data_IF_392635307119
#
_entry.id   IF_392635307119
#
_cell.length_a   1.000
_cell.length_b   1.000
_cell.length_c   1.000
_cell.angle_alpha   90.00
_cell.angle_beta   90.00
_cell.angle_gamma   90.00
#
_symmetry.space_group_name_H-M   'P 1'
#
loop_
_entity.id
_entity.type
_entity.pdbx_description
1 polymer ?
#
# COMPACT_ATOMS: atom_id res chain seq x y z
N UNK A 1 -9.50 19.99 -6.51
CA UNK A 1 -7.95 19.37 -5.79
C UNK A 1 -7.40 19.23 -6.36
N UNK A 2 -5.43 20.20 -5.71
CA UNK A 2 -4.41 20.24 -5.95
C UNK A 2 -3.85 18.46 -6.64
N UNK A 3 -3.45 18.63 -7.54
CA UNK A 3 -2.81 17.30 -8.34
C UNK A 3 -1.55 17.28 -7.41
N UNK A 4 -0.91 18.15 -7.40
CA UNK A 4 0.81 19.03 -6.85
C UNK A 4 0.75 18.10 -5.58
N UNK A 5 -0.40 18.42 -4.67
CA UNK A 5 -0.10 17.90 -3.19
C UNK A 5 -0.48 16.60 -3.06
N UNK A 6 -0.75 15.69 -3.84
CA UNK A 6 -0.71 14.17 -4.12
C UNK A 6 0.86 13.16 -4.05
N UNK A 7 0.93 12.49 -3.34
CA UNK A 7 2.18 11.36 -3.18
C UNK A 7 2.46 11.15 -4.89
N UNK A 8 4.20 10.43 -5.02
CA UNK A 8 3.87 10.40 -6.39
C UNK A 8 3.11 8.67 -6.24
N UNK A 9 3.32 7.62 -5.76
CA UNK A 9 1.98 6.56 -6.21
C UNK A 9 1.02 6.74 -6.07
N UNK A 10 0.36 7.87 -5.58
CA UNK A 10 -0.84 8.15 -5.67
C UNK A 10 -1.49 8.50 -7.12
N UNK A 11 -0.58 9.67 -7.42
CA UNK A 11 -0.02 10.26 -9.06
C UNK A 11 -0.25 9.08 -9.82
N UNK A 12 0.48 8.23 -9.85
CA UNK A 12 0.52 7.27 -10.63
C UNK A 12 -0.64 6.20 -10.75
N UNK A 13 -0.90 5.76 -9.37
CA UNK A 13 -2.36 5.11 -9.52
C UNK A 13 -3.48 5.61 -10.15
N UNK A 14 -3.29 7.41 -9.92
CA UNK A 14 -4.75 8.01 -10.90
C UNK A 14 -4.28 8.01 -12.45
N UNK A 15 -3.24 7.74 -13.11
CA UNK A 15 -2.90 7.70 -14.29
C UNK A 15 -3.11 6.26 -14.62
N UNK A 16 -2.60 5.11 -14.18
CA UNK A 16 -2.97 3.86 -14.11
C UNK A 16 -4.57 3.70 -14.05
N UNK A 17 -5.14 4.20 -13.22
CA UNK A 17 -6.93 4.14 -12.99
C UNK A 17 -7.34 4.90 -14.48
N UNK A 18 -6.77 5.98 -15.05
CA UNK A 18 -7.39 6.46 -16.54
C UNK A 18 -7.10 5.65 -17.37
N UNK A 19 -5.69 4.88 -17.58
CA UNK A 19 -5.62 3.86 -19.02
C UNK A 19 -6.40 2.45 -18.81
N UNK A 20 -7.07 2.10 -16.86
CA UNK A 20 -7.79 1.06 -17.08
C UNK A 20 -9.42 1.23 -17.90
N UNK A 21 -9.42 2.64 -17.67
CA UNK A 21 -10.71 3.17 -17.90
C UNK A 21 -10.68 3.04 -19.77
N UNK A 22 -9.60 4.02 -20.36
CA UNK A 22 -9.65 3.77 -21.54
C UNK A 22 -9.62 2.32 -22.26
N UNK A 23 -8.64 1.25 -21.49
CA UNK A 23 -9.17 0.08 -22.20
C UNK A 23 -10.09 -0.54 -21.29
N UNK A 24 -11.14 0.33 -21.51
CA UNK A 24 -12.42 -1.02 -20.86
C UNK A 24 -13.22 -0.03 -21.59
N UNK A 25 -12.98 0.84 -22.12
CA UNK A 25 -13.91 1.43 -23.38
C UNK A 25 -15.15 2.53 -22.24
N UNK A 26 -14.47 2.64 -21.24
CA UNK A 26 -15.51 3.77 -20.15
C UNK A 26 -15.31 5.22 -20.52
N UNK A 27 -16.18 5.54 -20.93
CA UNK A 27 -16.25 7.56 -20.94
C UNK A 27 -15.67 7.92 -19.14
N UNK A 28 -15.73 7.55 -17.98
CA UNK A 28 -15.85 7.70 -16.89
C UNK A 28 -14.32 7.24 -15.71
N UNK A 29 -13.61 7.79 -15.75
CA UNK A 29 -12.71 7.32 -14.33
C UNK A 29 -13.69 7.27 -12.68
N UNK A 30 -14.23 5.98 -12.54
CA UNK A 30 -15.25 5.32 -11.13
C UNK A 30 -14.01 5.53 -10.28
N UNK A 31 -14.43 5.54 -8.75
CA UNK A 31 -13.49 5.22 -7.75
C UNK A 31 -13.42 3.57 -8.13
N UNK A 32 -13.59 2.81 -8.68
CA UNK A 32 -13.57 1.50 -8.77
C UNK A 32 -12.28 1.44 -9.61
N UNK A 33 -12.11 2.15 -10.69
CA UNK A 33 -10.79 1.83 -11.70
C UNK A 33 -9.59 2.34 -10.53
N UNK A 34 -9.55 3.62 -9.74
CA UNK A 34 -9.06 4.16 -9.05
C UNK A 34 -8.67 2.85 -7.58
N UNK A 35 -9.30 2.11 -7.14
CA UNK A 35 -9.29 1.11 -6.20
C UNK A 35 -8.31 -0.24 -6.91
N UNK A 36 -9.02 -0.62 -7.82
CA UNK A 36 -8.28 -1.34 -8.90
C UNK A 36 -7.16 -1.20 -9.33
N UNK A 37 -6.37 0.00 -9.72
CA UNK A 37 -5.10 0.67 -10.11
C UNK A 37 -4.52 0.55 -8.40
N UNK A 38 -4.87 0.91 -7.28
CA UNK A 38 -3.96 0.87 -5.78
C UNK A 38 -3.92 -0.18 -5.60
N UNK A 39 -4.54 -1.28 -5.97
CA UNK A 39 -4.54 -2.91 -5.89
C UNK A 39 -3.37 -3.34 -6.25
N UNK A 40 -3.24 -2.92 -8.26
CA UNK A 40 -2.63 -3.54 -8.92
C UNK A 40 -1.36 -3.36 -8.62
N UNK A 41 -1.11 -2.04 -7.82
CA UNK A 41 0.34 -1.32 -7.86
C UNK A 41 1.46 -1.66 -6.95
N UNK A 42 2.78 -2.19 -7.96
CA UNK A 42 4.07 -2.67 -7.55
C UNK A 42 4.47 -2.00 -6.76
N UNK A 43 4.74 -2.48 -5.10
CA UNK A 43 5.56 -2.29 -3.80
C UNK A 43 4.09 -1.08 -3.51
N UNK A 44 2.99 -1.03 -3.96
CA UNK A 44 1.49 -0.24 -2.82
C UNK A 44 1.42 -0.54 -1.69
N UNK A 45 1.09 0.29 -0.55
CA UNK A 45 0.83 0.00 0.03
C UNK A 45 -0.76 -0.38 0.81
N UNK A 46 -1.34 -0.20 -0.05
CA UNK A 46 -3.06 -0.41 -0.23
C UNK A 46 -2.87 -2.29 0.12
N UNK A 47 -2.48 -2.92 -0.45
CA UNK A 47 -2.44 -4.87 -0.02
C UNK A 47 -1.86 -5.11 1.58
N UNK A 48 -1.06 -4.82 1.63
CA UNK A 48 -1.00 -5.06 3.64
C UNK A 48 -1.66 -4.31 4.08
N UNK A 49 -1.96 -3.24 3.79
CA UNK A 49 -3.02 -2.43 4.53
C UNK A 49 -4.17 -3.13 4.77
N UNK A 50 -5.27 -3.52 3.59
CA UNK A 50 -6.33 -4.36 3.65
C UNK A 50 -5.94 -5.83 4.34
N UNK A 51 -4.92 -6.29 4.21
CA UNK A 51 -4.93 -7.63 4.89
C UNK A 51 -4.78 -7.25 6.53
N UNK A 52 -3.98 -6.77 7.08
CA UNK A 52 -3.52 -6.13 8.17
C UNK A 52 -5.58 -5.87 8.79
N UNK A 53 -5.84 -5.02 7.77
CA UNK A 53 -7.76 -4.62 8.41
C UNK A 53 -8.20 -5.88 8.15
N UNK A 54 -7.88 -7.02 8.06
CA UNK A 54 -8.57 -8.26 7.98
C UNK A 54 -9.45 -8.61 6.94
N UNK A 55 -9.24 -8.07 6.07
CA UNK A 55 -9.84 -7.65 4.94
C UNK A 55 -9.62 -9.34 4.11
N UNK A 56 -10.79 -9.94 3.18
CA UNK A 56 -10.22 -10.97 2.11
C UNK A 56 -9.44 -10.02 1.06
N UNK A 57 -8.15 -9.87 0.96
CA UNK A 57 -8.20 -8.86 -0.51
C UNK A 57 -7.76 -9.69 -1.63
N UNK A 58 -8.26 -10.70 -1.91
CA UNK A 58 -8.78 -11.76 -2.86
C UNK A 58 -9.98 -11.45 -3.33
N UNK A 59 -10.65 -11.75 -2.76
CA UNK A 59 -12.16 -11.40 -2.54
C UNK A 59 -12.44 -10.37 -3.07
N UNK A 60 -12.08 -9.07 -2.61
CA UNK A 60 -12.21 -7.78 -2.42
C UNK A 60 -11.63 -7.64 -4.28
N UNK A 61 -10.64 -7.86 -4.55
CA UNK A 61 -10.06 -7.94 -5.94
C UNK A 61 -11.47 -8.56 -7.04
N UNK A 62 -11.63 -9.94 -6.62
CA UNK A 62 -12.28 -10.48 -7.54
C UNK A 62 -14.03 -9.50 -7.99
N UNK A 63 -14.24 -8.88 -6.47
CA UNK A 63 -15.61 -8.00 -6.32
C UNK A 63 -15.48 -6.69 -7.10
N UNK A 64 -14.13 -6.57 -7.43
CA UNK A 64 -13.95 -5.03 -7.90
C UNK A 64 -14.15 -5.32 -9.50
N UNK A 65 -13.52 -6.34 -9.98
CA UNK A 65 -13.04 -7.23 -11.56
C UNK A 65 -14.65 -6.76 -12.06
N UNK A 66 -15.72 -7.93 -11.04
CA UNK A 66 -17.08 -7.52 -11.68
C UNK A 66 -17.59 -6.24 -11.48
N UNK A 67 -17.09 -5.64 -10.55
CA UNK A 67 -17.71 -4.27 -10.02
C UNK A 67 -17.62 -3.05 -12.10
N UNK A 68 -16.33 -3.48 -12.22
CA UNK A 68 -15.42 -3.12 -13.59
C UNK A 68 -16.37 -3.37 -14.46
N UNK A 69 -16.73 -4.87 -14.92
CA UNK A 69 -17.26 -5.38 -15.76
C UNK A 69 -18.99 -4.79 -16.12
N UNK A 70 -19.30 -4.09 -15.30
CA UNK A 70 -20.93 -3.72 -15.06
C UNK A 70 -20.71 -2.31 -15.30
N UNK A 71 -19.89 -1.82 -15.41
CA UNK A 71 -19.68 0.04 -16.13
C UNK A 71 -20.26 -0.17 -17.42
N UNK A 72 -21.19 1.36 -17.63
CA UNK A 72 -21.48 1.82 -18.95
C UNK A 72 -19.46 1.62 -20.02
N UNK A 73 -19.93 0.82 -20.96
CA UNK A 73 -18.87 0.97 -22.02
C UNK A 73 -19.54 1.71 -23.48
N UNK A 74 -18.61 2.80 -24.06
CA UNK A 74 -18.92 3.57 -25.12
C UNK A 74 -17.92 3.62 -26.02
N UNK A 75 -19.12 2.71 -27.54
CA UNK A 75 -17.59 1.95 -28.48
C UNK A 75 -17.34 3.77 -29.51
N UNK A 76 -16.39 3.88 -29.22
CA UNK A 76 -15.67 4.93 -30.25
C UNK A 76 -15.20 5.87 -29.69
N UNK A 77 -15.37 5.97 -28.25
CA UNK A 77 -14.76 6.84 -26.92
C UNK A 77 -13.01 6.96 -26.52
N UNK A 78 -12.69 6.76 -27.96
CA UNK A 78 -11.03 6.15 -28.15
C UNK A 78 -10.48 8.19 -27.56
N UNK A 79 -10.10 7.69 -26.16
CA UNK A 79 -9.03 8.94 -25.69
C UNK A 79 -9.83 9.84 -24.54
N UNK A 80 -11.41 10.28 -24.65
CA UNK A 80 -11.64 11.30 -23.59
C UNK A 80 -12.41 10.85 -22.73
N UNK A 81 -11.38 10.70 -21.81
CA UNK A 81 -12.11 9.76 -20.49
C UNK A 81 -12.21 11.10 -19.23
N UNK A 82 -13.09 11.54 -18.96
CA UNK A 82 -13.22 12.10 -17.56
C UNK A 82 -13.54 11.80 -16.37
N UNK A 83 -13.21 12.36 -14.96
CA UNK A 83 -13.41 12.40 -13.76
C UNK A 83 -15.02 11.98 -13.35
N UNK A 84 -15.27 11.08 -12.79
CA UNK A 84 -16.70 10.93 -12.58
C UNK A 84 -16.76 12.27 -11.52
N UNK A 85 -17.94 12.36 -10.99
CA UNK A 85 -18.57 13.13 -10.45
C UNK A 85 -18.20 12.89 -8.85
N UNK A 86 -18.65 11.11 -8.45
CA UNK A 86 -18.24 10.66 -7.59
C UNK A 86 -16.92 10.43 -7.03
N UNK A 87 -15.77 10.50 -8.11
CA UNK A 87 -14.42 10.03 -7.69
C UNK A 87 -14.00 11.71 -7.61
N UNK A 88 -14.17 12.47 -8.43
CA UNK A 88 -14.30 13.90 -7.89
C UNK A 88 -14.83 14.43 -6.30
N UNK A 89 -15.86 13.80 -5.49
CA UNK A 89 -16.27 14.04 -4.71
C UNK A 89 -15.17 13.07 -3.46
N UNK A 90 -15.00 12.13 -3.85
CA UNK A 90 -14.53 11.57 -2.96
C UNK A 90 -12.35 11.61 -2.79
N UNK A 91 -11.75 12.08 -3.63
CA UNK A 91 -10.71 13.18 -3.68
C UNK A 91 -10.98 14.12 -3.13
N UNK A 92 -12.24 15.29 -2.86
CA UNK A 92 -11.89 16.34 -2.16
C UNK A 92 -12.06 16.19 -0.78
N UNK A 93 -12.88 14.70 -0.59
CA UNK A 93 -12.86 14.37 0.95
C UNK A 93 -11.56 13.96 1.17
N UNK A 94 -10.93 13.29 0.53
CA UNK A 94 -9.26 12.70 0.80
C UNK A 94 -8.44 13.70 0.81
N UNK A 95 -8.34 15.03 0.71
CA UNK A 95 -7.73 15.62 0.90
C UNK A 95 -7.99 16.56 2.05
N UNK A 96 -9.29 16.48 2.80
CA UNK A 96 -10.16 16.90 3.95
C UNK A 96 -9.27 16.29 4.82
N UNK A 97 -9.13 14.80 4.75
CA UNK A 97 -8.85 13.59 5.65
C UNK A 97 -7.22 14.01 5.89
N UNK A 98 -6.54 14.93 4.31
CA UNK A 98 -5.24 14.53 4.96
C UNK A 98 -4.38 16.26 5.69
N UNK A 99 -5.24 17.32 5.14
CA UNK A 99 -5.50 18.06 5.79
C UNK A 99 -5.86 18.13 7.64
N UNK A 100 -6.77 17.32 7.93
CA UNK A 100 -7.24 17.22 9.14
C UNK A 100 -5.69 16.34 9.90
N UNK A 101 -5.21 15.66 9.06
CA UNK A 101 -3.98 14.66 9.96
C UNK A 101 -3.17 15.42 9.53
N UNK A 102 -2.49 17.01 9.22
CA UNK A 102 -1.71 17.72 9.54
C UNK A 102 -0.81 17.26 8.16
N UNK A 103 -0.95 16.65 7.26
CA UNK A 103 0.01 15.79 6.18
C UNK A 103 -0.14 17.20 5.15
N UNK A 104 0.99 17.20 4.64
CA UNK A 104 1.45 17.97 3.60
C UNK A 104 1.00 17.40 2.40
N UNK A 105 1.40 16.19 1.81
CA UNK A 105 0.96 15.43 1.09
C UNK A 105 -0.15 14.38 1.32
N UNK A 106 -1.20 14.24 -0.22
CA UNK A 106 -2.04 13.30 0.33
C UNK A 106 -1.95 11.84 -0.52
N UNK A 107 -1.98 11.04 0.58
CA UNK A 107 -1.11 9.17 0.35
C UNK A 107 -2.93 8.81 -0.05
N UNK A 108 -2.50 7.56 -0.69
CA UNK A 108 -3.31 6.71 -1.27
C UNK A 108 -4.50 6.12 -0.04
N UNK A 109 -3.61 5.27 0.91
CA UNK A 109 -4.57 5.03 2.03
C UNK A 109 -5.40 5.95 2.37
N UNK A 110 -5.30 7.43 2.60
CA UNK A 110 -6.14 7.98 2.83
C UNK A 110 -7.44 8.42 1.46
N UNK A 111 -7.42 7.72 0.26
CA UNK A 111 -8.50 7.65 -0.40
C UNK A 111 -9.51 6.14 0.14
N UNK A 112 -9.12 4.86 0.15
CA UNK A 112 -9.58 3.93 0.79
C UNK A 112 -10.05 4.59 2.18
N UNK A 113 -9.54 5.28 3.05
CA UNK A 113 -10.61 5.61 4.32
C UNK A 113 -11.45 7.04 3.74
N UNK A 114 -11.49 7.45 2.73
CA UNK A 114 -12.62 8.17 2.75
C UNK A 114 -13.93 7.42 1.85
N UNK A 115 -13.47 6.40 1.07
CA UNK A 115 -14.34 5.49 0.37
C UNK A 115 -15.22 4.74 0.84
N UNK A 116 -14.61 4.11 2.68
CA UNK A 116 -15.57 3.15 3.11
C UNK A 116 -16.83 3.62 3.80
N UNK A 117 -16.71 5.40 4.14
CA UNK A 117 -18.08 6.01 4.73
C UNK A 117 -18.62 6.23 3.05
N UNK A 118 -18.04 6.45 2.47
CA UNK A 118 -18.57 6.86 1.13
C UNK A 118 -20.19 6.10 0.56
N UNK A 119 -21.12 6.73 -0.04
CA UNK A 119 -22.29 6.03 -0.38
C UNK A 119 -21.94 5.52 -2.26
N UNK A 120 -21.51 5.82 -2.30
CA UNK A 120 -20.41 5.29 -3.57
C UNK A 120 -21.14 3.69 -3.62
N UNK A 121 -20.84 3.19 -4.84
CA UNK A 121 -20.55 1.71 -5.17
C UNK A 121 -20.00 1.03 -4.28
N UNK A 122 -18.26 1.86 -4.48
CA UNK A 122 -16.92 1.15 -4.42
C UNK A 122 -16.89 1.35 -2.49
N UNK A 123 -17.69 2.28 -2.16
CA UNK A 123 -17.95 2.35 -0.21
C UNK A 123 -18.96 1.01 0.05
N UNK A 124 -19.82 0.40 -0.95
CA UNK A 124 -21.29 -0.98 -0.54
C UNK A 124 -20.10 -1.64 -0.99
N UNK A 125 -19.21 -1.76 -1.79
CA UNK A 125 -17.97 -2.86 -2.37
C UNK A 125 -17.39 -2.95 -1.15
N UNK A 126 -16.45 -2.00 -0.67
CA UNK A 126 -15.30 -2.04 0.55
C UNK A 126 -16.46 -2.72 2.01
N UNK A 127 -17.21 -2.22 2.08
CA UNK A 127 -18.05 -2.22 3.26
C UNK A 127 -18.97 -4.03 3.17
N UNK A 128 -19.09 -4.64 2.55
CA UNK A 128 -19.26 -6.32 1.84
C UNK A 128 -18.18 -7.19 2.07
N UNK A 129 -17.15 -6.35 1.67
CA UNK A 129 -15.93 -7.37 2.06
C UNK A 129 -15.40 -7.26 3.89
N UNK A 130 -16.22 -7.01 4.36
CA UNK A 130 -15.86 -6.55 6.04
C UNK A 130 -14.37 -6.05 6.39
N UNK A 131 -14.86 -4.56 5.50
CA UNK A 131 -14.00 -3.53 5.58
C UNK A 131 -14.81 -2.89 6.54
N UNK A 132 -13.82 -2.87 7.82
CA UNK A 132 -14.21 -1.67 8.43
C UNK A 132 -13.75 -0.23 9.06
N UNK A 133 -13.89 0.79 9.22
CA UNK A 133 -13.49 2.08 9.10
C UNK A 133 -12.17 2.18 10.17
N UNK A 134 -12.56 1.17 11.76
CA UNK A 134 -11.57 1.13 12.89
C UNK A 134 -10.60 0.67 12.67
N UNK A 135 -10.86 -0.76 11.98
CA UNK A 135 -9.69 -1.51 11.94
C UNK A 135 -8.86 -0.81 10.66
N UNK A 136 -9.31 -0.73 9.64
CA UNK A 136 -8.41 0.17 8.72
C UNK A 136 -8.22 1.36 8.96
N UNK A 137 -8.52 2.20 9.86
CA UNK A 137 -7.56 3.28 10.77
C UNK A 137 -6.20 3.20 11.83
N UNK A 138 -6.30 1.83 12.02
CA UNK A 138 -5.45 1.20 13.13
C UNK A 138 -4.63 0.55 12.11
N UNK A 139 -4.84 0.07 10.87
CA UNK A 139 -3.99 -0.64 9.91
C UNK A 139 -3.24 0.71 9.21
N UNK A 140 -3.45 1.77 8.83
CA UNK A 140 -2.75 3.22 8.03
C UNK A 140 -2.13 3.54 9.47
N UNK A 141 -2.71 3.63 10.97
CA UNK A 141 -1.45 4.49 11.64
C UNK A 141 -0.44 3.07 11.91
N UNK A 142 -0.52 1.81 12.31
CA UNK A 142 0.32 1.19 12.67
C UNK A 142 1.42 1.17 11.11
N UNK A 143 0.92 1.08 9.90
CA UNK A 143 2.05 1.19 8.61
C UNK A 143 2.29 2.75 8.62
N UNK A 144 2.09 3.70 8.98
CA UNK A 144 2.71 5.33 9.30
C UNK A 144 3.48 4.99 10.58
N UNK A 145 3.85 4.55 11.45
CA UNK A 145 4.49 4.61 12.62
C UNK A 145 4.60 6.13 13.46
N UNK A 146 2.62 6.22 13.50
CA UNK A 146 2.72 8.01 13.77
C UNK A 146 3.53 8.63 13.16
N UNK A 147 3.81 8.86 11.63
CA UNK A 147 4.72 10.06 10.57
C UNK A 147 3.29 10.38 9.98
N UNK A 148 4.05 11.77 9.89
CA UNK A 148 2.99 12.38 8.98
C UNK A 148 3.69 12.13 7.29
N UNK A 149 2.95 12.93 6.61
CA UNK A 149 3.44 12.43 4.98
C UNK A 149 3.90 13.45 4.67
N UNK A 150 4.95 14.20 4.71
CA UNK A 150 5.55 15.51 4.60
C UNK A 150 6.54 15.31 3.24
N UNK A 151 6.89 14.10 2.81
CA UNK A 151 7.48 13.86 1.59
C UNK A 151 6.48 13.21 0.52
N UNK A 152 6.73 13.81 -0.69
CA UNK A 152 5.91 13.23 -1.59
C UNK A 152 6.02 11.43 -2.27
N UNK A 153 7.43 10.81 -1.86
CA UNK A 153 7.98 9.23 -1.68
C UNK A 153 7.28 8.84 -0.19
N UNK A 154 6.69 8.94 0.61
CA UNK A 154 6.80 8.79 1.74
C UNK A 154 6.25 7.16 1.69
N UNK A 155 4.96 7.21 0.87
CA UNK A 155 4.96 5.45 0.44
C UNK A 155 5.82 4.85 0.11
N UNK A 156 6.75 5.04 -1.13
CA UNK A 156 7.91 4.38 -1.03
C UNK A 156 9.18 3.77 -0.52
N UNK A 157 9.03 4.99 0.94
CA UNK A 157 10.16 4.73 1.87
C UNK A 157 9.58 3.80 3.31
N UNK A 158 8.19 3.92 3.33
CA UNK A 158 7.69 3.04 4.26
C UNK A 158 7.95 1.45 3.93
N UNK A 159 8.11 0.58 2.45
CA UNK A 159 8.15 -0.12 2.33
C UNK A 159 10.54 -0.88 1.71
N UNK A 160 10.64 0.14 1.60
CA UNK A 160 12.08 0.00 1.62
C UNK A 160 12.34 -0.53 1.96
N UNK A 161 12.25 -1.37 3.61
CA UNK A 161 13.06 -2.27 4.01
C UNK A 161 12.37 -3.63 3.93
N UNK A 162 11.00 -3.74 3.73
CA UNK A 162 10.09 -5.36 2.92
C UNK A 162 11.00 -4.76 1.47
N UNK A 163 11.10 -4.21 0.61
CA UNK A 163 11.29 -4.69 -0.55
C UNK A 163 12.98 -4.97 -1.01
N UNK A 164 13.75 -3.79 0.27
CA UNK A 164 15.38 -4.81 -0.59
C UNK A 164 16.16 -4.87 1.30
N UNK A 165 15.44 -5.42 1.79
CA UNK A 165 15.87 -6.11 2.91
C UNK A 165 15.45 -7.21 3.12
N UNK A 166 15.89 -8.51 3.95
CA UNK A 166 15.51 -9.89 4.64
C UNK A 166 15.49 -9.77 5.98
N UNK A 167 13.99 -10.00 6.55
CA UNK A 167 14.23 -10.54 8.24
C UNK A 167 15.06 -12.07 8.58
N UNK A 168 16.18 -11.56 8.78
CA UNK A 168 16.81 -13.04 9.16
C UNK A 168 16.84 -13.61 10.11
N UNK A 169 15.78 -13.23 11.17
CA UNK A 169 15.20 -13.39 12.49
C UNK A 169 13.86 -14.08 12.00
N UNK A 170 12.96 -13.51 11.13
CA UNK A 170 11.64 -14.10 10.51
C UNK A 170 12.24 -16.01 9.69
N UNK A 171 12.88 -15.41 9.17
CA UNK A 171 13.60 -16.64 8.15
C UNK A 171 14.30 -17.87 9.11
N UNK A 172 14.82 -17.03 10.02
CA UNK A 172 15.31 -18.30 11.29
C UNK A 172 13.99 -18.63 12.04
N UNK A 173 12.87 -18.38 12.62
CA UNK A 173 11.80 -19.29 12.86
C UNK A 173 11.00 -20.00 11.93
N UNK A 174 10.97 -19.64 10.52
CA UNK A 174 10.61 -20.75 9.45
C UNK A 174 11.33 -21.83 9.45
N UNK A 175 12.56 -22.09 9.74
CA UNK A 175 13.61 -23.09 9.50
C UNK A 175 14.19 -22.40 7.80
N UNK A 176 13.90 -21.27 7.50
CA UNK A 176 14.52 -21.00 5.81
C UNK A 176 15.85 -20.64 5.71
N UNK A 177 17.28 -20.76 6.97
CA UNK A 177 18.02 -20.46 7.23
C UNK A 177 19.08 -21.88 6.63
N UNK A 178 20.23 -21.94 6.22
CA UNK A 178 21.41 -22.97 5.86
C UNK A 178 21.74 -23.53 7.25
N UNK A 179 21.73 -24.82 7.47
CA UNK A 179 22.28 -25.07 8.97
C UNK A 179 23.92 -24.59 9.04
N UNK A 180 24.50 -24.06 10.15
CA UNK A 180 25.46 -23.71 10.04
C UNK A 180 26.43 -24.91 10.60
N UNK A 181 27.63 -25.56 10.41
CA UNK A 181 28.06 -26.72 10.86
C UNK A 181 30.14 -26.31 11.26
N UNK A 182 30.42 -26.66 12.33
CA UNK A 182 31.54 -26.56 12.90
C UNK A 182 32.37 -24.69 12.87
N UNK A 183 30.66 -24.18 13.40
CA UNK A 183 31.33 -22.88 13.66
C UNK A 183 31.18 -22.84 15.24
N UNK A 184 31.12 -23.52 15.83
CA UNK A 184 30.30 -23.11 17.38
C UNK A 184 31.45 -21.93 18.12
N UNK A 185 32.70 -21.80 18.35
CA UNK A 185 33.33 -20.73 18.82
C UNK A 185 32.86 -19.55 18.26
N UNK A 186 33.17 -19.63 16.71
CA UNK A 186 32.43 -18.33 15.96
C UNK A 186 30.71 -17.35 17.06
N UNK A 187 30.35 -18.33 16.70
CA UNK A 187 28.64 -18.32 17.13
C UNK A 187 28.83 -17.90 18.51
N UNK A 188 29.15 -18.52 19.46
CA UNK A 188 29.76 -18.04 20.98
C UNK A 188 29.88 -16.92 20.73
N UNK A 189 31.12 -16.33 20.45
CA UNK A 189 32.04 -15.55 20.66
C UNK A 189 31.15 -13.83 20.29
N UNK A 190 30.22 -14.31 19.10
CA UNK A 190 29.61 -13.33 18.21
C UNK A 190 28.36 -13.06 18.99
N UNK A 191 27.62 -13.52 19.75
CA UNK A 191 26.61 -13.89 20.48
C UNK A 191 27.05 -13.08 21.99
N UNK A 192 28.42 -13.19 22.48
CA UNK A 192 29.02 -12.77 23.37
C UNK A 192 28.85 -11.05 23.82
N UNK A 193 29.57 -10.92 22.21
CA UNK A 193 29.85 -9.35 21.68
C UNK A 193 28.76 -9.09 21.58
N UNK A 194 27.21 -9.23 20.79
CA UNK A 194 26.35 -9.06 20.82
C UNK A 194 25.53 -8.55 21.97
N UNK A 195 25.75 -9.44 23.27
CA UNK A 195 25.08 -9.12 24.59
C UNK A 195 25.95 -7.61 25.46
N UNK A 196 26.84 -7.29 24.82
CA UNK A 196 27.53 -6.30 25.72
C UNK A 196 26.44 -4.88 25.67
N UNK A 197 26.58 -4.09 26.63
CA UNK A 197 25.89 -2.73 26.51
C UNK A 197 26.61 -1.49 25.67
N UNK A 198 27.49 -1.77 25.12
CA UNK A 198 28.40 -1.00 24.60
C UNK A 198 29.54 -1.28 23.34
N UNK A 199 29.98 -1.21 22.08
CA UNK A 199 30.92 -2.06 21.55
C UNK A 199 30.33 -3.44 20.95
N UNK A 200 29.38 -3.48 20.96
CA UNK A 200 28.72 -4.60 20.56
C UNK A 200 28.71 -4.85 19.29
N UNK A 201 29.17 -4.52 17.97
CA UNK A 201 29.63 -4.87 16.72
C UNK A 201 30.24 -5.66 16.38
N UNK A 202 30.24 -7.37 16.30
CA UNK A 202 31.07 -8.13 15.46
C UNK A 202 31.30 -8.18 14.41
N UNK A 203 32.83 -8.29 14.15
CA UNK A 203 33.33 -8.25 12.82
C UNK A 203 34.08 -9.85 12.24
N UNK A 204 33.75 -10.34 11.57
CA UNK A 204 34.30 -11.71 11.28
C UNK A 204 35.27 -11.40 9.85
N UNK A 205 36.22 -11.88 10.43
CA UNK A 205 37.08 -11.88 9.21
C UNK A 205 37.82 -13.34 8.66
N UNK A 206 37.86 -13.64 7.73
CA UNK A 206 38.07 -14.90 7.46
C UNK A 206 38.55 -14.76 5.65
N UNK A 207 39.46 -15.77 5.20
CA UNK A 207 39.09 -16.26 4.05
C UNK A 207 38.20 -15.94 3.06
N UNK A 208 38.56 -15.42 1.63
CA UNK A 208 37.03 -15.29 0.70
C UNK A 208 36.27 -17.28 0.81
N UNK A 209 35.27 -17.19 0.40
CA UNK A 209 33.97 -17.88 0.72
C UNK A 209 33.70 -18.53 2.21
N UNK A 210 34.36 -18.19 3.42
CA UNK A 210 33.79 -19.07 4.49
C UNK A 210 33.32 -17.43 5.16
#
# INVERSE_FOLDING_TARGET
>A
MRMDKLTSKFQMAIADAQSLAVGRDNQYIEPIHLMAALMDQDGGSIRPILAQSGTNVAALRSSLDEALDRLPTVEGAAGDVHLSNDLGRLLNVTDKLAQKRNDQYISSELFVLAAIDDKSRLGELLRSCNLHKETLEKAINDVRGGQKVDDPNAEDQRQALEKYTIDLTERAQQGKLDPVIGRDEEIRRTVQVLQRRTKNNPVLIGEPGV
#
